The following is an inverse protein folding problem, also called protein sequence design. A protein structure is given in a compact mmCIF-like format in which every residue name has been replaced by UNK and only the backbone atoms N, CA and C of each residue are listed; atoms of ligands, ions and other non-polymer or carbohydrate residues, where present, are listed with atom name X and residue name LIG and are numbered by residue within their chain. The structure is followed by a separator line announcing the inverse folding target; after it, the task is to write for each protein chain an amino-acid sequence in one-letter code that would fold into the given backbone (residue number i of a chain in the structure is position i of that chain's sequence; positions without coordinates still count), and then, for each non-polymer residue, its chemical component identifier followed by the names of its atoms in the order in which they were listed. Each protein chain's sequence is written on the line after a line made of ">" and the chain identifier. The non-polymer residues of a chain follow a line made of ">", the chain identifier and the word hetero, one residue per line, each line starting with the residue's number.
data_IF_179312669969
#
_entry.id   IF_179312669969
#
_cell.length_a   1.000
_cell.length_b   1.000
_cell.length_c   1.000
_cell.angle_alpha   90.00
_cell.angle_beta   90.00
_cell.angle_gamma   90.00
#
_symmetry.space_group_name_H-M   'P 1'
#
loop_
_entity.id
_entity.type
_entity.pdbx_description
1 polymer ?
#
# COMPACT_ATOMS: atom_id res chain seq x y z
N UNK A 1 -66.19 47.52 -2.08
CA UNK A 1 -64.53 47.24 -1.71
C UNK A 1 -64.29 46.25 -1.99
N UNK A 2 -63.60 45.70 -2.68
CA UNK A 2 -63.22 44.27 -2.74
C UNK A 2 -61.64 44.49 -2.60
N UNK A 3 -61.03 43.81 -1.76
CA UNK A 3 -59.68 43.81 -1.18
C UNK A 3 -59.42 42.42 -1.74
N UNK A 4 -57.92 42.55 -2.83
CA UNK A 4 -57.80 41.64 -3.69
C UNK A 4 -56.51 41.46 -2.47
N UNK A 5 -56.04 40.25 -1.85
CA UNK A 5 -55.13 39.97 -1.09
C UNK A 5 -54.39 38.98 -2.63
N UNK A 6 -53.22 39.82 -2.62
CA UNK A 6 -52.43 39.20 -3.44
C UNK A 6 -51.59 37.90 -2.70
N UNK A 7 -51.88 36.84 -2.71
CA UNK A 7 -51.05 35.80 -1.84
C UNK A 7 -49.80 35.51 -3.22
N UNK A 8 -48.33 35.78 -2.75
CA UNK A 8 -46.98 35.50 -3.36
C UNK A 8 -46.64 34.20 -2.44
N UNK A 9 -46.75 33.06 -3.58
CA UNK A 9 -46.35 32.14 -3.42
C UNK A 9 -44.96 31.66 -4.07
N UNK A 10 -43.82 32.39 -2.34
CA UNK A 10 -42.89 32.31 -2.64
C UNK A 10 -42.86 30.55 -2.52
N UNK A 11 -42.08 29.94 -4.14
CA UNK A 11 -40.96 28.59 -4.08
C UNK A 11 -40.10 28.73 -2.94
N UNK A 12 -39.75 27.85 -2.30
CA UNK A 12 -38.39 28.28 -2.11
C UNK A 12 -37.67 27.12 -2.40
N UNK A 13 -37.57 27.26 -3.67
CA UNK A 13 -36.07 26.28 -3.92
C UNK A 13 -35.05 25.47 -3.39
N UNK A 14 -35.23 24.85 -2.67
CA UNK A 14 -34.50 23.73 -1.96
C UNK A 14 -33.59 23.52 -2.90
N UNK A 15 -32.19 24.68 -2.71
CA UNK A 15 -30.78 23.81 -3.72
C UNK A 15 -30.19 22.94 -2.55
N UNK A 16 -30.69 21.31 -2.27
CA UNK A 16 -30.03 20.30 -1.94
C UNK A 16 -28.52 20.78 -2.13
N UNK A 17 -27.41 21.33 -1.78
CA UNK A 17 -25.74 20.95 -1.60
C UNK A 17 -25.76 19.40 -0.97
N UNK A 18 -25.33 18.83 -2.14
CA UNK A 18 -24.70 17.65 -2.04
C UNK A 18 -23.32 17.63 -0.99
N UNK A 19 -23.52 17.38 -0.04
CA UNK A 19 -22.56 17.41 0.94
C UNK A 19 -21.68 16.08 0.39
N UNK A 20 -20.76 16.29 -0.72
CA UNK A 20 -19.49 14.90 -0.48
C UNK A 20 -19.29 14.89 0.53
N UNK A 21 -19.51 13.86 0.95
CA UNK A 21 -19.04 13.10 2.67
C UNK A 21 -17.52 12.41 1.93
N UNK A 22 -16.69 13.65 2.04
CA UNK A 22 -15.33 12.58 2.29
C UNK A 22 -14.97 12.04 3.15
N UNK A 23 -15.61 10.27 2.99
CA UNK A 23 -15.34 9.05 4.07
C UNK A 23 -13.95 9.38 4.33
N UNK A 24 -13.77 10.12 5.16
CA UNK A 24 -12.54 10.07 5.97
C UNK A 24 -12.43 8.71 6.70
N UNK A 25 -12.28 7.62 6.89
CA UNK A 25 -12.22 6.29 7.19
C UNK A 25 -11.82 6.44 8.16
N UNK A 26 -12.43 6.18 9.61
CA UNK A 26 -11.69 6.07 10.62
C UNK A 26 -11.08 5.29 10.93
N UNK A 27 -9.78 5.69 11.04
CA UNK A 27 -8.74 4.47 11.16
C UNK A 27 -9.21 4.51 13.00
N UNK A 28 -9.07 3.50 13.84
CA UNK A 28 -9.54 3.06 14.92
C UNK A 28 -8.30 3.79 15.84
N UNK A 29 -8.60 4.16 16.99
CA UNK A 29 -7.39 5.30 17.43
C UNK A 29 -6.16 3.89 18.30
N UNK A 30 -6.84 2.75 18.84
CA UNK A 30 -6.11 1.75 19.28
C UNK A 30 -5.66 0.77 18.29
N UNK A 31 -5.02 0.09 18.30
CA UNK A 31 -4.76 -1.00 17.62
C UNK A 31 -3.03 -0.70 17.08
N UNK A 32 -2.89 -2.24 16.27
CA UNK A 32 -1.19 -2.17 15.65
C UNK A 32 -1.85 -1.42 14.22
N UNK A 33 -0.78 -0.43 13.90
CA UNK A 33 -0.30 0.35 12.69
C UNK A 33 0.82 -0.08 12.02
N UNK A 34 0.71 -0.09 10.38
CA UNK A 34 2.16 -0.26 9.64
C UNK A 34 2.30 0.88 9.38
N UNK A 35 3.42 1.51 8.77
CA UNK A 35 4.35 2.19 8.04
C UNK A 35 4.58 1.79 7.07
N UNK A 36 5.32 1.98 5.85
CA UNK A 36 6.89 1.51 5.26
C UNK A 36 7.20 2.28 5.18
N UNK A 37 8.84 2.44 5.00
CA UNK A 37 9.52 3.32 4.80
C UNK A 37 9.89 3.82 3.45
N UNK A 38 9.39 3.15 2.19
CA UNK A 38 9.23 2.62 1.13
C UNK A 38 8.42 1.83 0.57
N UNK A 39 7.80 2.16 -0.26
CA UNK A 39 6.46 1.46 -1.04
C UNK A 39 7.08 0.31 -2.30
N UNK A 40 8.19 1.12 -3.09
CA UNK A 40 8.48 0.98 -4.51
C UNK A 40 10.41 0.51 -4.39
N UNK A 41 10.63 -0.10 -4.65
CA UNK A 41 12.21 -0.22 -5.15
C UNK A 41 12.64 -0.30 -6.77
N UNK A 42 13.12 -0.18 -7.20
CA UNK A 42 13.88 0.24 -8.11
C UNK A 42 15.32 0.02 -8.15
N UNK A 43 15.36 -1.22 -8.89
CA UNK A 43 16.59 -1.94 -9.45
C UNK A 43 17.88 -1.28 -10.45
N UNK A 44 17.05 -0.50 -11.15
CA UNK A 44 17.57 0.25 -12.62
C UNK A 44 18.06 -0.80 -13.03
N UNK A 45 18.97 -1.04 -13.89
CA UNK A 45 19.74 -2.13 -14.87
C UNK A 45 20.40 -2.67 -14.15
N UNK A 46 20.64 -4.23 -14.08
CA UNK A 46 21.17 -5.30 -13.92
C UNK A 46 21.38 -6.31 -14.47
N UNK A 47 22.66 -6.64 -14.45
CA UNK A 47 23.18 -8.03 -15.38
C UNK A 47 21.98 -9.51 -14.86
N UNK A 48 22.04 -10.11 -15.88
CA UNK A 48 21.82 -11.63 -15.88
C UNK A 48 22.25 -12.06 -14.70
N UNK A 49 21.44 -12.65 -14.09
CA UNK A 49 22.41 -13.09 -12.47
C UNK A 49 22.81 -12.65 -11.42
N UNK A 50 22.68 -11.32 -11.85
CA UNK A 50 22.83 -10.27 -10.61
C UNK A 50 22.54 -10.46 -9.86
N UNK A 51 22.27 -9.72 -8.62
CA UNK A 51 21.50 -9.51 -6.99
C UNK A 51 20.20 -8.52 -7.19
N UNK A 52 19.74 -9.19 -7.16
CA UNK A 52 17.76 -9.34 -7.07
C UNK A 52 17.61 -9.57 -5.46
N UNK A 53 18.19 -8.95 -4.58
CA UNK A 53 17.59 -8.94 -3.61
C UNK A 53 17.38 -7.83 -2.94
N UNK A 54 16.25 -7.40 -2.43
CA UNK A 54 15.94 -5.99 -1.39
C UNK A 54 14.84 -6.13 -0.21
N UNK A 55 15.08 -5.06 0.14
CA UNK A 55 14.56 -5.14 1.48
C UNK A 55 13.56 -3.90 1.56
N UNK A 56 12.10 -4.37 2.38
CA UNK A 56 11.40 -3.02 2.25
C UNK A 56 10.88 -3.59 3.93
N UNK A 57 11.67 -1.84 4.21
CA UNK A 57 11.44 -2.05 6.38
C UNK A 57 10.15 -1.24 6.47
N UNK A 58 9.39 -1.99 7.83
CA UNK A 58 7.90 -1.55 8.38
C UNK A 58 8.15 -1.03 9.64
N UNK A 59 7.37 -0.14 10.21
CA UNK A 59 7.47 -0.19 11.88
C UNK A 59 6.04 0.01 12.15
N UNK A 60 5.78 -1.02 12.81
CA UNK A 60 4.59 -0.31 13.69
C UNK A 60 4.64 1.01 14.86
N UNK A 61 3.82 1.43 14.37
CA UNK A 61 3.52 2.76 14.69
C UNK A 61 1.88 2.97 15.76
N UNK A 62 1.45 1.40 15.54
CA UNK A 62 0.46 1.37 16.64
C UNK A 62 0.99 1.49 18.36
N UNK A 63 -0.49 0.87 18.96
CA UNK A 63 -0.35 0.51 20.22
C UNK A 63 -0.49 -0.84 20.73
N UNK A 64 -0.41 -1.97 20.04
CA UNK A 64 -0.50 -3.52 19.92
C UNK A 64 0.48 -4.27 19.01
N UNK A 65 0.64 -5.45 19.05
CA UNK A 65 1.88 -6.21 18.24
C UNK A 65 0.87 -6.39 17.16
N UNK A 66 1.99 -5.86 15.74
CA UNK A 66 1.75 -6.00 14.39
C UNK A 66 2.19 -7.59 14.04
N UNK A 67 0.91 -8.04 13.30
CA UNK A 67 1.55 -9.60 12.87
C UNK A 67 0.99 -9.55 11.84
N UNK A 68 1.68 -10.01 10.65
CA UNK A 68 1.75 -10.45 9.37
C UNK A 68 1.11 -11.73 9.33
N UNK A 69 0.23 -11.58 8.55
CA UNK A 69 -0.67 -12.84 8.30
C UNK A 69 -0.17 -13.69 7.01
N UNK A 70 0.23 -12.40 6.05
CA UNK A 70 0.71 -13.19 4.92
C UNK A 70 1.08 -12.52 3.80
N UNK A 71 1.95 -12.36 3.05
CA UNK A 71 2.84 -12.08 2.33
C UNK A 71 3.02 -12.82 0.96
N UNK A 72 2.53 -12.30 0.23
CA UNK A 72 2.14 -12.93 -1.77
C UNK A 72 2.60 -12.24 -2.59
N UNK A 73 3.65 -12.56 -3.47
CA UNK A 73 4.27 -12.16 -4.96
C UNK A 73 3.40 -12.51 -5.69
N UNK A 74 3.32 -11.54 -6.77
CA UNK A 74 2.65 -11.60 -8.34
C UNK A 74 3.19 -12.41 -8.83
N UNK A 75 3.95 -13.49 -8.78
CA UNK A 75 4.45 -14.19 -9.72
C UNK A 75 5.63 -15.14 -9.19
N UNK A 76 5.91 -16.22 -9.45
CA UNK A 76 6.74 -17.41 -8.56
C UNK A 76 8.39 -16.79 -9.05
N UNK A 77 8.66 -16.03 -10.10
CA UNK A 77 9.70 -15.19 -10.32
C UNK A 77 10.20 -14.34 -9.05
N UNK A 78 9.66 -14.04 -8.04
CA UNK A 78 9.77 -13.24 -6.96
C UNK A 78 9.38 -13.87 -5.99
N UNK A 79 10.05 -14.13 -5.12
CA UNK A 79 9.91 -14.75 -3.37
C UNK A 79 10.29 -14.08 -2.01
N UNK A 80 9.10 -14.04 -1.62
CA UNK A 80 9.00 -13.12 -0.24
C UNK A 80 9.83 -13.80 0.55
N UNK A 81 10.54 -13.29 1.99
CA UNK A 81 10.28 -13.58 2.91
C UNK A 81 10.29 -12.17 4.32
N UNK A 82 9.63 -12.69 5.30
CA UNK A 82 9.15 -11.75 6.49
C UNK A 82 9.51 -12.40 7.91
N UNK A 83 9.29 -11.33 8.82
CA UNK A 83 9.44 -11.45 9.91
C UNK A 83 8.10 -12.24 10.35
N UNK A 84 7.83 -13.54 11.00
CA UNK A 84 6.97 -14.34 11.22
C UNK A 84 6.71 -14.38 12.90
N UNK A 85 7.76 -13.81 13.61
CA UNK A 85 6.98 -13.08 14.94
C UNK A 85 6.32 -11.67 14.79
N UNK A 86 5.31 -11.94 16.26
CA UNK A 86 5.28 -10.30 16.30
C UNK A 86 5.92 -8.51 16.60
N UNK A 87 5.35 -7.74 15.55
CA UNK A 87 6.69 -6.50 15.25
C UNK A 87 5.82 -5.69 16.91
N UNK A 88 6.35 -5.59 17.94
CA UNK A 88 5.69 -4.88 19.26
C UNK A 88 5.69 -3.07 18.67
N UNK A 89 4.90 -2.39 19.59
CA UNK A 89 5.07 -1.22 19.54
C UNK A 89 6.06 -0.56 18.95
N UNK A 90 6.40 0.31 18.45
CA UNK A 90 7.46 1.19 18.06
C UNK A 90 8.72 0.66 17.57
N UNK A 91 8.87 -1.21 17.07
CA UNK A 91 9.26 -0.92 16.62
C UNK A 91 9.16 -1.71 15.12
N UNK A 92 10.83 -2.20 14.65
CA UNK A 92 10.38 -2.23 13.42
C UNK A 92 10.65 -3.75 12.79
N UNK A 93 9.94 -4.08 11.26
CA UNK A 93 10.36 -5.98 10.59
C UNK A 93 10.85 -5.00 9.41
N UNK A 94 10.91 -6.21 8.92
CA UNK A 94 11.03 -5.97 7.30
C UNK A 94 11.10 -7.49 6.64
N UNK A 95 10.30 -7.05 5.48
CA UNK A 95 10.53 -8.26 4.06
C UNK A 95 11.52 -7.67 3.28
N UNK A 96 11.54 -9.46 2.50
CA UNK A 96 13.09 -9.25 2.00
C UNK A 96 12.52 -10.13 0.81
N UNK A 97 12.78 -9.32 -0.26
CA UNK A 97 12.12 -9.78 -1.55
C UNK A 97 13.15 -10.06 -2.55
N UNK A 98 13.43 -11.21 -3.30
CA UNK A 98 14.25 -11.46 -4.00
C UNK A 98 13.75 -11.94 -5.57
N UNK A 99 14.00 -10.99 -6.47
CA UNK A 99 13.65 -11.23 -8.13
C UNK A 99 14.78 -12.25 -8.64
N UNK A 100 13.75 -13.12 -9.42
CA UNK A 100 14.85 -14.04 -10.12
C UNK A 100 15.47 -13.05 -11.51
N UNK A 101 17.23 -12.76 -11.32
CA UNK A 101 17.30 -11.82 -12.27
C UNK A 101 18.03 -12.82 -13.74
N UNK A 102 17.44 -14.44 -13.25
CA UNK A 102 17.78 -15.12 -14.72
C UNK A 102 16.91 -14.62 -15.87
N UNK A 103 15.88 -14.05 -15.73
CA UNK A 103 14.78 -13.17 -16.91
C UNK A 103 15.30 -12.34 -17.35
N UNK A 104 15.36 -12.06 -18.22
CA UNK A 104 15.82 -10.92 -19.25
C UNK A 104 15.31 -10.36 -19.85
N UNK A 105 14.87 -8.53 -19.77
CA UNK A 105 14.17 -8.14 -19.83
C UNK A 105 13.18 -6.94 -18.75
N UNK A 106 12.90 -5.71 -19.28
CA UNK A 106 11.91 -5.40 -17.94
C UNK A 106 11.24 -5.94 -17.41
N UNK A 107 11.05 -5.74 -15.94
CA UNK A 107 9.86 -6.18 -15.23
C UNK A 107 9.63 -5.33 -13.90
N UNK A 108 7.81 -5.73 -13.38
CA UNK A 108 7.38 -5.20 -11.94
C UNK A 108 6.57 -5.83 -11.84
N UNK A 109 6.60 -6.06 -10.38
CA UNK A 109 6.19 -7.08 -9.68
C UNK A 109 5.65 -6.50 -8.47
N UNK A 110 4.75 -6.96 -7.67
CA UNK A 110 4.18 -6.78 -6.50
C UNK A 110 4.19 -7.64 -5.72
N UNK A 111 4.15 -6.95 -4.31
CA UNK A 111 3.83 -7.93 -2.94
C UNK A 111 2.94 -7.70 -2.32
N UNK A 112 2.07 -8.41 -1.65
CA UNK A 112 0.97 -7.79 -0.96
C UNK A 112 1.19 -8.42 0.42
N UNK A 113 0.87 -7.46 1.54
CA UNK A 113 1.47 -8.00 2.24
C UNK A 113 0.28 -7.86 3.49
N UNK A 114 -0.39 -8.50 4.00
CA UNK A 114 -2.14 -8.31 4.90
C UNK A 114 -1.41 -8.50 6.20
N UNK A 115 -2.02 -7.69 7.44
CA UNK A 115 -1.50 -8.10 8.73
C UNK A 115 -2.90 -7.30 9.18
N UNK A 116 -2.48 -7.68 10.96
CA UNK A 116 -3.46 -7.36 11.83
C UNK A 116 -4.03 -5.89 11.64
N UNK A 117 -3.16 -4.88 10.83
CA UNK A 117 -3.22 -3.31 11.40
C UNK A 117 -4.54 -2.64 11.07
N UNK A 118 -5.00 -1.64 12.01
CA UNK A 118 -5.83 -0.92 11.68
C UNK A 118 -6.10 -0.06 10.62
N UNK A 119 -4.94 0.72 10.31
CA UNK A 119 -4.57 1.54 9.68
C UNK A 119 -4.73 1.55 7.89
N UNK A 120 -3.97 0.14 8.00
CA UNK A 120 -4.05 -0.62 6.66
C UNK A 120 -3.79 -2.29 6.54
N UNK A 121 -4.57 -3.08 6.62
CA UNK A 121 -4.56 -4.48 6.79
C UNK A 121 -4.00 -4.50 5.99
N UNK A 122 -4.01 -4.75 4.22
CA UNK A 122 -3.32 -4.97 3.06
C UNK A 122 -2.56 -3.77 2.54
N UNK A 123 -1.45 -3.67 2.25
CA UNK A 123 -0.21 -3.09 2.16
C UNK A 123 -0.02 -3.59 0.52
N UNK A 124 0.46 -3.35 -0.82
CA UNK A 124 1.43 -3.44 -1.47
C UNK A 124 2.53 -2.63 -1.94
N UNK A 125 3.49 -3.46 -2.07
CA UNK A 125 4.71 -2.89 -2.35
C UNK A 125 5.35 -3.22 -3.84
N UNK A 126 5.87 -2.84 -4.57
CA UNK A 126 6.55 -2.69 -5.50
C UNK A 126 7.98 -2.65 -6.10
N UNK A 127 8.44 -3.79 -6.58
CA UNK A 127 9.66 -3.94 -7.70
C UNK A 127 9.96 -4.07 -8.93
N UNK A 128 10.28 -3.02 -9.43
CA UNK A 128 10.62 -3.10 -10.76
C UNK A 128 12.52 -3.20 -11.11
N UNK A 129 12.45 -3.16 -12.54
CA UNK A 129 14.07 -3.00 -12.76
C UNK A 129 13.93 -3.48 -14.27
N UNK A 130 15.02 -3.38 -14.73
CA UNK A 130 15.46 -4.35 -16.09
C UNK A 130 16.87 -5.18 -16.11
N UNK A 131 16.60 -6.51 -16.53
CA UNK A 131 17.63 -7.10 -16.60
C UNK A 131 18.38 -7.06 -18.55
N UNK A 132 19.66 -7.07 -18.22
CA UNK A 132 19.99 -7.41 -19.37
C UNK A 132 21.28 -8.16 -19.50
N UNK A 133 21.56 -9.22 -21.16
CA UNK A 133 22.38 -9.74 -20.76
C UNK A 133 23.65 -9.34 -20.77
N UNK A 134 24.72 -9.92 -20.15
CA UNK A 134 26.45 -9.32 -19.89
C UNK A 134 26.82 -9.35 -21.28
N UNK A 135 27.86 -8.62 -21.86
CA UNK A 135 28.20 -7.77 -22.79
C UNK A 135 28.93 -9.39 -23.35
N UNK A 136 29.42 -9.79 -24.30
CA UNK A 136 30.02 -11.26 -24.43
C UNK A 136 31.51 -10.26 -25.71
N UNK A 137 32.12 -10.32 -24.69
CA UNK A 137 33.71 -9.87 -25.06
C UNK A 137 34.01 -11.33 -25.02
#
# INVERSE_FOLDING_TARGET
>A
MKKFALICLFASMAFGMANAQNEKKDVPANGAKIRFLETEHNYGTIQKGGDGNCVFTFTNTGDEPLILSSVRASCGCTTPKWTQKPVMPGKTGEIGVRYNTNNVGGFTKTVTITSNAVNEARVVVKIKGNVVQPDKN
#
